data_IF_955439653630
#
_entry.id   IF_955439653630
#
_cell.length_a   1.000
_cell.length_b   1.000
_cell.length_c   1.000
_cell.angle_alpha   90.00
_cell.angle_beta   90.00
_cell.angle_gamma   90.00
#
_symmetry.space_group_name_H-M   'P 1'
#
loop_
_entity.id
_entity.type
_entity.pdbx_description
1 polymer ?
#
# COMPACT_ATOMS: atom_id res chain seq x y z
N UNK A 1 2.42 0.22 23.37
CA UNK A 1 0.67 1.61 22.87
C UNK A 1 -0.33 0.40 23.54
N UNK A 2 -1.32 1.10 24.14
CA UNK A 2 -2.72 0.56 24.53
C UNK A 2 -3.65 1.26 23.37
N UNK A 3 -4.65 0.37 24.12
CA UNK A 3 -5.90 0.97 22.83
C UNK A 3 -6.45 2.48 22.38
N UNK A 4 -6.54 2.97 23.27
CA UNK A 4 -7.05 4.56 23.79
C UNK A 4 -5.58 5.40 23.07
N UNK A 5 -4.47 5.49 22.93
CA UNK A 5 -3.50 5.42 22.62
C UNK A 5 -3.46 5.35 20.70
N UNK A 6 -3.85 4.31 20.56
CA UNK A 6 -3.64 3.52 18.95
C UNK A 6 -4.89 4.10 18.27
N UNK A 7 -6.07 4.38 19.03
CA UNK A 7 -7.00 5.08 18.91
C UNK A 7 -7.21 7.06 18.20
N UNK A 8 -6.57 7.51 19.27
CA UNK A 8 -5.71 8.98 19.22
C UNK A 8 -5.02 8.42 18.26
N UNK A 9 -4.31 8.16 17.81
CA UNK A 9 -3.20 8.18 17.03
C UNK A 9 -3.97 7.98 15.14
N UNK A 10 -5.04 6.81 15.28
CA UNK A 10 -5.61 6.49 14.01
C UNK A 10 -6.11 8.07 13.57
N UNK A 11 -7.16 8.35 14.71
CA UNK A 11 -8.05 9.57 14.58
C UNK A 11 -6.91 11.27 14.19
N UNK A 12 -5.78 11.01 14.52
CA UNK A 12 -4.95 11.89 14.40
C UNK A 12 -4.27 11.88 13.00
N UNK A 13 -3.74 10.61 12.50
CA UNK A 13 -3.27 10.32 10.95
C UNK A 13 -3.52 9.79 10.18
N UNK A 14 -4.90 9.49 10.17
CA UNK A 14 -5.75 8.87 8.86
C UNK A 14 -5.56 9.39 7.74
N UNK A 15 -6.25 10.57 7.69
CA UNK A 15 -6.22 11.94 6.83
C UNK A 15 -4.85 11.85 6.43
N UNK A 16 -3.49 12.48 6.99
CA UNK A 16 -2.54 12.68 6.84
C UNK A 16 -1.84 11.27 5.93
N UNK A 17 -1.81 10.11 6.53
CA UNK A 17 -1.70 9.24 5.91
C UNK A 17 -2.23 8.30 4.58
N UNK A 18 -3.31 8.42 4.57
CA UNK A 18 -4.35 8.34 3.51
C UNK A 18 -3.95 9.19 2.37
N UNK A 19 -3.80 10.94 2.30
CA UNK A 19 -3.42 11.67 1.41
C UNK A 19 -1.76 11.30 1.18
N UNK A 20 -1.06 11.11 1.82
CA UNK A 20 0.47 10.08 1.02
C UNK A 20 0.53 9.21 0.12
N UNK A 21 -0.70 8.42 0.69
CA UNK A 21 -0.47 6.72 -0.29
C UNK A 21 -1.53 7.58 -1.77
N UNK A 22 -2.61 8.44 -1.30
CA UNK A 22 -3.36 8.69 -3.25
C UNK A 22 -2.52 9.98 -3.36
N UNK A 23 -1.59 10.68 -3.29
CA UNK A 23 -0.73 11.64 -3.69
C UNK A 23 0.05 10.44 -4.91
N UNK A 24 0.05 9.18 -4.81
CA UNK A 24 1.29 8.28 -5.55
C UNK A 24 0.50 7.68 -6.09
N UNK A 25 -0.82 6.93 -5.62
CA UNK A 25 -1.06 6.07 -6.78
C UNK A 25 -2.89 6.87 -7.11
N UNK A 26 -3.20 8.55 -6.85
CA UNK A 26 -4.44 8.92 -7.43
C UNK A 26 -5.89 7.40 -7.24
N UNK A 27 -5.76 6.55 -6.75
CA UNK A 27 -7.02 5.76 -6.53
C UNK A 27 -7.22 5.68 -5.14
N UNK A 28 -8.65 6.12 -4.77
CA UNK A 28 -9.06 5.99 -3.19
C UNK A 28 -9.01 4.79 -2.58
N UNK A 29 -9.48 3.87 -3.82
CA UNK A 29 -9.33 2.62 -3.36
C UNK A 29 -8.32 2.04 -2.49
N UNK A 30 -7.16 1.90 -3.68
CA UNK A 30 -5.63 1.47 -3.32
C UNK A 30 -5.41 2.54 -2.04
N UNK A 31 -5.54 3.26 -1.82
CA UNK A 31 -4.82 4.29 -1.11
C UNK A 31 -5.86 3.89 0.43
N UNK A 32 -7.23 3.92 0.65
CA UNK A 32 -7.52 3.61 1.45
C UNK A 32 -6.80 2.21 2.09
N UNK A 33 -6.91 1.26 1.19
CA UNK A 33 -6.37 -0.41 1.74
C UNK A 33 -4.75 -0.06 2.13
N UNK A 34 -4.24 0.29 1.99
CA UNK A 34 -2.84 0.75 1.96
C UNK A 34 -2.57 1.55 3.03
N UNK A 35 -3.65 2.43 3.22
CA UNK A 35 -3.92 3.31 4.58
C UNK A 35 -3.85 2.41 5.68
N UNK A 36 -4.93 1.97 5.47
CA UNK A 36 -5.49 0.51 6.46
C UNK A 36 -4.20 -0.69 6.67
N UNK A 37 -3.64 -0.75 6.11
CA UNK A 37 -2.62 -2.09 5.97
C UNK A 37 -1.68 -1.15 6.80
N UNK A 38 -1.11 -0.01 6.50
CA UNK A 38 -0.19 0.62 7.17
C UNK A 38 -0.59 1.18 8.89
N UNK A 39 -1.82 1.61 9.46
CA UNK A 39 -2.29 1.02 10.75
C UNK A 39 -2.57 -0.04 11.08
N UNK A 40 -2.65 -1.12 10.98
CA UNK A 40 -2.53 -2.73 11.14
C UNK A 40 -1.41 -3.24 10.98
N UNK A 41 -0.14 -2.94 10.57
CA UNK A 41 1.47 -3.04 10.68
C UNK A 41 1.91 -2.55 12.18
N UNK A 42 0.99 -0.99 12.60
CA UNK A 42 1.53 -0.42 13.63
C UNK A 42 0.73 -0.82 14.59
N UNK A 43 -1.05 -1.41 14.84
CA UNK A 43 -1.04 -1.83 15.55
C UNK A 43 0.14 -3.04 16.18
N UNK A 44 0.45 -4.37 14.87
CA UNK A 44 1.18 -5.04 15.64
C UNK A 44 2.28 -5.53 15.78
N UNK A 45 3.34 -3.94 15.22
CA UNK A 45 5.11 -3.61 15.59
C UNK A 45 4.22 -2.75 17.16
N UNK A 46 3.52 -2.40 17.92
CA UNK A 46 2.75 -1.68 19.13
C UNK A 46 3.89 -1.56 20.16
N UNK A 47 4.81 -2.99 20.20
CA UNK A 47 4.92 -2.98 21.54
C UNK A 47 6.73 -2.19 21.41
N UNK A 48 6.91 -2.08 20.06
CA UNK A 48 8.45 -1.64 19.46
C UNK A 48 8.81 -0.39 19.02
N UNK A 49 7.27 0.48 18.69
CA UNK A 49 7.10 1.29 17.92
C UNK A 49 7.45 2.34 19.39
N UNK A 50 8.02 3.80 19.26
CA UNK A 50 7.73 4.78 20.25
C UNK A 50 6.85 5.88 19.77
N UNK A 51 6.07 6.28 21.11
CA UNK A 51 4.99 7.23 20.19
C UNK A 51 5.50 8.30 19.36
N UNK A 52 6.55 8.80 19.62
CA UNK A 52 7.58 10.10 18.94
C UNK A 52 7.63 9.82 17.34
N UNK A 53 7.94 8.04 17.30
CA UNK A 53 8.32 7.55 15.97
C UNK A 53 7.49 6.64 14.85
N UNK A 54 5.78 6.96 15.74
CA UNK A 54 4.66 6.68 15.01
C UNK A 54 4.40 6.84 13.39
N UNK A 55 4.67 8.58 13.50
CA UNK A 55 4.61 8.93 11.85
C UNK A 55 5.22 8.71 11.09
N UNK A 56 6.66 8.37 11.31
CA UNK A 56 7.70 7.93 10.69
C UNK A 56 7.11 6.68 10.24
N UNK A 57 6.80 5.91 11.30
CA UNK A 57 6.63 4.13 10.89
C UNK A 57 5.29 4.28 9.84
N UNK A 58 4.67 4.95 10.16
CA UNK A 58 3.27 5.01 8.99
C UNK A 58 3.49 5.75 7.33
N UNK A 59 4.59 6.68 7.47
CA UNK A 59 4.62 6.93 6.19
C UNK A 59 5.87 6.40 5.68
N UNK A 60 6.83 5.28 6.71
CA UNK A 60 7.90 3.98 5.91
C UNK A 60 6.62 3.04 5.14
N UNK A 61 5.85 2.54 6.17
CA UNK A 61 5.35 1.23 5.70
C UNK A 61 3.93 1.66 4.50
N UNK A 62 3.56 3.10 4.82
CA UNK A 62 2.91 3.04 3.02
C UNK A 62 3.50 3.35 2.23
N UNK A 63 4.65 3.78 1.74
CA UNK A 63 5.99 3.97 1.23
C UNK A 63 6.32 2.38 0.75
N UNK A 64 6.61 1.27 1.33
CA UNK A 64 6.82 0.29 0.87
C UNK A 64 5.56 -0.43 0.55
N UNK A 65 4.11 -0.29 1.44
CA UNK A 65 3.14 -1.05 0.24
C UNK A 65 3.07 -0.53 -1.48
N UNK A 66 3.07 1.14 -1.15
CA UNK A 66 2.78 1.81 -2.69
C UNK A 66 3.85 1.06 -3.44
N UNK A 67 5.41 0.79 -3.14
CA UNK A 67 6.49 0.79 -4.20
C UNK A 67 5.87 -0.92 -4.45
N UNK A 68 5.99 -1.89 -3.54
CA UNK A 68 4.97 -3.48 -4.01
C UNK A 68 3.96 -3.71 -4.74
N UNK A 69 2.93 -2.19 -4.26
CA UNK A 69 1.51 -2.93 -5.35
C UNK A 69 1.85 -2.10 -6.71
N UNK A 70 3.01 -1.27 -7.11
CA UNK A 70 3.40 -0.43 -8.05
C UNK A 70 4.48 -1.74 -8.99
N UNK A 71 4.95 -2.53 -8.00
CA UNK A 71 5.98 -3.48 -8.58
C UNK A 71 4.54 -4.72 -9.51
N UNK A 72 4.25 -5.11 -8.20
CA UNK A 72 3.01 -5.91 -9.02
C UNK A 72 1.90 -5.93 -10.09
N UNK A 73 1.76 -4.43 -10.31
CA UNK A 73 1.42 -3.87 -11.88
C UNK A 73 2.34 -3.92 -12.68
N UNK A 74 3.59 -3.40 -12.79
CA UNK A 74 4.38 -3.22 -13.78
C UNK A 74 4.62 -4.74 -13.92
N UNK A 75 4.82 -5.83 -13.12
CA UNK A 75 5.15 -7.30 -13.39
C UNK A 75 3.44 -8.03 -14.37
N UNK A 76 2.89 -7.44 -14.11
CA UNK A 76 1.68 -7.77 -15.29
C UNK A 76 1.33 -7.10 -16.59
N UNK A 77 2.21 -6.24 -16.74
CA UNK A 77 2.32 -4.91 -17.87
C UNK A 77 3.82 -5.72 -18.83
N UNK A 78 5.21 -6.02 -17.78
CA UNK A 78 6.23 -6.60 -18.32
C UNK A 78 5.97 -7.95 -19.30
N UNK A 79 5.39 -9.17 -17.92
CA UNK A 79 4.78 -10.11 -18.52
C UNK A 79 3.66 -10.99 -17.95
N UNK A 80 2.26 -10.06 -19.38
CA UNK A 80 1.36 -10.53 -19.24
C UNK A 80 0.93 -11.60 -19.59
N UNK A 81 -0.05 -12.03 -18.54
CA UNK A 81 -0.81 -13.70 -18.65
C UNK A 81 -0.88 -14.26 -19.98
N UNK A 82 -0.45 -15.10 -19.93
CA UNK A 82 -0.26 -15.93 -21.52
C UNK A 82 -1.68 -16.19 -22.24
N UNK A 83 -3.13 -16.11 -21.38
CA UNK A 83 -4.00 -15.91 -21.49
C UNK A 83 -4.73 -14.50 -22.42
N UNK A 84 -3.79 -13.94 -22.05
CA UNK A 84 -3.83 -12.54 -23.51
C UNK A 84 -3.45 -12.35 -25.09
N UNK A 85 -2.55 -13.92 -25.05
CA UNK A 85 -1.99 -14.17 -25.96
C UNK A 85 -2.34 -15.14 -26.92
N UNK A 86 -3.66 -15.64 -25.84
CA UNK A 86 -4.00 -17.04 -26.51
C UNK A 86 -5.21 -17.01 -27.74
N UNK A 87 -5.55 -15.56 -27.87
CA UNK A 87 -6.61 -15.25 -29.17
C UNK A 87 -5.37 -14.71 -30.10
N UNK A 88 -4.30 -14.70 -29.88
CA UNK A 88 -2.92 -13.86 -30.78
C UNK A 88 -2.96 -14.74 -32.10
N UNK A 89 -3.07 -14.63 -33.35
CA UNK A 89 -2.21 -15.56 -34.10
C UNK A 89 -1.01 -15.85 -34.22
N UNK A 90 -0.38 -16.72 -34.22
CA UNK A 90 1.04 -16.93 -33.91
C UNK A 90 1.85 -16.10 -34.98
N UNK A 91 2.97 -15.69 -34.80
CA UNK A 91 3.81 -14.63 -36.03
C UNK A 91 4.35 -15.66 -36.93
N UNK A 92 3.72 -15.48 -37.55
CA UNK A 92 4.55 -16.59 -39.11
C UNK A 92 3.05 -17.90 -39.38
N UNK A 93 1.96 -17.62 -38.68
CA UNK A 93 1.02 -18.81 -39.60
C UNK A 93 0.44 -17.86 -40.78
N UNK A 94 1.33 -18.24 -41.59
CA UNK A 94 0.69 -18.13 -42.89
C UNK A 94 1.57 -19.55 -44.22
#
# INVERSE_FOLDING_TARGET
MDRDAFDTIYKSYWLPIYNSAFKRLFDPQKASEITQEAFFQLWLSKEQVNAEDVIIFLLKAVRNEVVMLMKKECIYIINPPRMLFEHLPLPGAN
#
